data_IF_874834933501
#
_entry.id   IF_874834933501
#
_cell.length_a   1.000
_cell.length_b   1.000
_cell.length_c   1.000
_cell.angle_alpha   90.00
_cell.angle_beta   90.00
_cell.angle_gamma   90.00
#
_symmetry.space_group_name_H-M   'P 1'
#
loop_
_entity.id
_entity.type
_entity.pdbx_description
1 polymer ?
#
# COMPACT_ATOMS: atom_id res chain seq x y z
N UNK A 1 82.11 17.12 50.95
CA UNK A 1 82.05 15.64 50.93
C UNK A 1 80.60 15.94 50.71
N UNK A 2 79.55 15.33 49.67
CA UNK A 2 78.42 15.29 49.94
C UNK A 2 78.33 14.08 48.61
N UNK A 3 78.01 12.90 48.85
CA UNK A 3 77.72 11.96 47.95
C UNK A 3 76.70 12.29 47.52
N UNK A 4 76.35 11.21 46.38
CA UNK A 4 75.01 10.17 45.10
C UNK A 4 74.27 11.03 45.02
N UNK A 5 73.21 10.52 44.31
CA UNK A 5 72.01 10.39 43.83
C UNK A 5 71.07 10.87 43.54
N UNK A 6 70.19 10.91 42.88
CA UNK A 6 69.48 10.28 41.87
C UNK A 6 69.30 10.65 40.07
N UNK A 7 69.58 10.33 39.22
CA UNK A 7 68.32 10.19 38.42
C UNK A 7 67.13 9.94 38.43
N UNK A 8 66.01 9.67 38.85
CA UNK A 8 64.60 8.61 38.58
C UNK A 8 63.71 10.05 38.68
N UNK A 9 62.97 10.44 37.91
CA UNK A 9 62.55 8.99 36.84
C UNK A 9 61.59 9.28 35.43
N UNK A 10 61.78 8.46 35.22
CA UNK A 10 61.39 8.26 33.71
C UNK A 10 60.17 8.01 33.75
N UNK A 11 58.90 8.65 34.53
CA UNK A 11 57.52 8.33 34.13
C UNK A 11 56.46 8.19 33.12
N UNK A 12 56.14 6.87 32.83
CA UNK A 12 56.15 6.58 31.64
C UNK A 12 54.45 6.79 32.23
N UNK A 13 53.59 7.38 31.15
CA UNK A 13 51.99 7.37 30.62
C UNK A 13 51.00 8.41 31.06
N UNK A 14 50.44 9.22 30.37
CA UNK A 14 49.27 8.72 30.48
C UNK A 14 48.67 9.07 29.05
N UNK A 15 48.40 8.39 28.28
CA UNK A 15 47.87 8.92 26.51
C UNK A 15 46.30 9.15 27.40
N UNK A 16 45.89 10.12 27.28
CA UNK A 16 44.16 10.63 26.98
C UNK A 16 43.70 9.86 26.15
N UNK A 17 42.32 8.99 27.09
CA UNK A 17 41.62 8.17 25.64
C UNK A 17 41.13 9.47 24.70
N UNK A 18 40.79 8.50 23.00
CA UNK A 18 40.00 9.70 22.26
C UNK A 18 39.05 9.72 22.94
N UNK A 19 38.84 11.27 23.30
CA UNK A 19 37.30 11.58 23.64
C UNK A 19 35.71 10.85 22.56
N UNK A 20 35.48 9.68 22.85
CA UNK A 20 34.53 9.63 22.07
C UNK A 20 33.22 10.37 22.71
N UNK A 21 32.76 11.29 21.38
CA UNK A 21 31.41 12.04 21.49
C UNK A 21 30.51 10.74 21.39
N UNK A 22 30.45 10.22 22.81
CA UNK A 22 28.81 9.36 22.78
C UNK A 22 28.06 10.10 22.15
N UNK A 23 27.26 9.96 20.47
CA UNK A 23 26.53 10.63 19.65
C UNK A 23 25.53 11.09 20.69
N UNK A 24 24.95 12.14 20.52
CA UNK A 24 23.95 12.74 21.53
C UNK A 24 22.57 11.67 20.86
N UNK A 25 22.31 11.27 21.74
CA UNK A 25 20.45 10.72 21.37
C UNK A 25 19.69 11.88 21.28
N UNK A 26 19.48 11.96 19.80
CA UNK A 26 18.83 13.27 19.88
C UNK A 26 17.46 12.83 19.80
N UNK A 27 16.44 12.88 21.06
CA UNK A 27 15.19 12.65 21.14
C UNK A 27 14.07 13.78 20.31
N UNK A 28 12.94 13.41 20.19
CA UNK A 28 12.23 14.24 19.17
C UNK A 28 12.04 15.31 19.87
N UNK A 29 11.99 17.05 19.15
CA UNK A 29 11.29 17.95 20.30
C UNK A 29 9.90 17.95 19.61
N UNK A 30 9.10 18.67 20.39
CA UNK A 30 7.31 18.91 20.39
C UNK A 30 7.40 19.65 19.20
N UNK A 31 8.48 20.50 18.59
CA UNK A 31 8.18 21.50 17.35
C UNK A 31 8.26 20.26 16.46
N UNK A 32 9.16 19.35 15.97
CA UNK A 32 9.05 18.41 15.07
C UNK A 32 8.11 17.53 15.25
N UNK A 33 7.36 17.31 16.16
CA UNK A 33 5.43 16.33 16.06
C UNK A 33 4.42 17.18 15.36
N UNK A 34 4.81 18.90 15.68
CA UNK A 34 3.64 19.53 15.45
C UNK A 34 3.94 19.65 14.05
N UNK A 35 5.03 20.15 13.49
CA UNK A 35 5.42 19.94 11.91
C UNK A 35 5.03 18.79 11.09
N UNK A 36 5.47 17.91 11.88
CA UNK A 36 4.90 16.37 10.85
C UNK A 36 3.26 15.84 11.19
N UNK A 37 2.51 16.57 11.92
CA UNK A 37 1.55 16.45 11.84
C UNK A 37 0.53 17.67 10.84
N UNK A 38 1.23 18.71 11.10
CA UNK A 38 0.62 19.71 9.92
C UNK A 38 0.90 18.98 8.51
N UNK A 39 2.61 18.55 8.45
CA UNK A 39 2.62 18.19 6.79
C UNK A 39 1.84 17.14 6.43
N UNK A 40 1.31 15.95 7.80
CA UNK A 40 0.59 14.70 7.59
C UNK A 40 -0.70 15.36 6.87
N UNK A 41 -1.44 16.67 7.71
CA UNK A 41 -2.46 16.92 7.20
C UNK A 41 -2.71 17.94 5.54
N UNK A 42 -1.66 18.09 4.72
CA UNK A 42 -1.50 18.86 3.87
C UNK A 42 -1.96 17.70 3.09
N UNK A 43 -0.65 16.08 3.26
CA UNK A 43 -1.02 15.38 2.15
C UNK A 43 -2.60 14.46 2.31
N UNK A 44 -2.88 14.33 3.27
CA UNK A 44 -4.29 14.24 3.54
C UNK A 44 -5.50 14.43 2.64
N UNK A 45 -5.14 15.64 2.11
CA UNK A 45 -6.18 16.67 1.56
C UNK A 45 -6.45 16.00 0.17
N UNK A 46 -4.94 15.56 -0.25
CA UNK A 46 -5.04 14.96 -1.52
C UNK A 46 -5.26 13.33 -1.74
N UNK A 47 -4.63 12.75 -0.47
CA UNK A 47 -4.92 11.11 -0.30
C UNK A 47 -6.32 10.75 -0.17
N UNK A 48 -7.21 11.55 0.43
CA UNK A 48 -8.24 10.98 0.38
C UNK A 48 -9.40 10.91 -0.47
N UNK A 49 -9.44 12.48 -1.55
CA UNK A 49 -10.37 11.79 -2.31
C UNK A 49 -9.62 11.08 -3.56
N UNK A 50 -8.92 10.42 -3.51
CA UNK A 50 -8.31 9.36 -4.48
C UNK A 50 -9.47 8.07 -4.21
N UNK A 51 -9.24 7.81 -3.39
CA UNK A 51 -10.12 6.46 -2.78
C UNK A 51 -11.62 6.29 -2.87
N UNK A 52 -12.17 7.86 -3.13
CA UNK A 52 -13.77 8.11 -2.97
C UNK A 52 -14.30 7.54 -4.39
N UNK A 53 -13.41 7.92 -5.37
CA UNK A 53 -13.59 7.57 -7.09
C UNK A 53 -14.18 6.51 -7.29
N UNK A 54 -13.66 5.47 -6.93
CA UNK A 54 -13.84 4.14 -7.08
C UNK A 54 -14.83 3.67 -6.34
N UNK A 55 -15.80 4.07 -5.63
CA UNK A 55 -16.66 2.98 -5.06
C UNK A 55 -18.29 3.38 -5.24
N UNK A 56 -18.53 4.47 -5.03
CA UNK A 56 -20.20 4.86 -5.31
C UNK A 56 -21.06 5.11 -6.53
N UNK A 57 -20.11 6.20 -7.65
CA UNK A 57 -20.85 6.26 -8.45
C UNK A 57 -20.81 4.39 -9.82
N UNK A 58 -19.83 3.88 -9.61
CA UNK A 58 -19.60 2.74 -10.57
C UNK A 58 -21.09 1.51 -10.08
N UNK A 59 -21.61 1.44 -8.93
CA UNK A 59 -22.67 0.39 -8.66
C UNK A 59 -24.01 0.83 -9.11
N UNK A 60 -24.38 1.99 -9.37
CA UNK A 60 -25.82 2.32 -10.34
C UNK A 60 -25.64 2.07 -11.69
N UNK A 61 -24.59 2.63 -12.16
CA UNK A 61 -23.64 2.64 -13.65
C UNK A 61 -23.54 1.22 -13.88
N UNK A 62 -22.85 0.39 -13.44
CA UNK A 62 -23.76 -1.18 -13.61
C UNK A 62 -24.16 -1.90 -13.61
N UNK A 63 -25.69 -1.65 -12.74
CA UNK A 63 -26.89 -2.39 -12.99
C UNK A 63 -27.43 -1.79 -14.08
N UNK A 64 -27.33 -0.57 -14.51
CA UNK A 64 -27.96 -0.36 -15.85
C UNK A 64 -27.79 -0.38 -16.93
N UNK A 65 -25.84 -0.84 -17.38
CA UNK A 65 -25.35 -1.69 -18.35
C UNK A 65 -25.56 -3.29 -18.55
N UNK A 66 -25.83 -3.47 -17.13
CA UNK A 66 -26.66 -5.47 -17.22
C UNK A 66 -27.53 -5.44 -17.72
N UNK A 67 -28.62 -4.57 -18.18
CA UNK A 67 -30.01 -4.45 -18.44
C UNK A 67 -29.26 -4.84 -19.85
N UNK A 68 -28.78 -3.57 -20.36
CA UNK A 68 -27.95 -3.49 -22.11
C UNK A 68 -27.59 -4.62 -22.52
N UNK A 69 -26.55 -5.39 -21.70
CA UNK A 69 -25.93 -6.43 -21.85
C UNK A 69 -26.86 -7.37 -21.85
N UNK A 70 -27.47 -8.22 -21.02
CA UNK A 70 -28.35 -9.26 -21.01
C UNK A 70 -29.22 -9.08 -22.64
N UNK A 71 -29.99 -8.13 -22.79
CA UNK A 71 -31.26 -7.43 -24.39
C UNK A 71 -29.81 -8.10 -25.59
N UNK A 72 -28.36 -7.42 -25.69
CA UNK A 72 -27.50 -8.05 -26.74
C UNK A 72 -27.09 -9.19 -26.46
N UNK A 73 -27.12 -9.63 -25.47
CA UNK A 73 -26.88 -11.11 -25.06
C UNK A 73 -28.36 -11.94 -25.59
N UNK A 74 -29.09 -11.75 -25.40
CA UNK A 74 -30.66 -12.31 -25.87
C UNK A 74 -30.56 -12.26 -27.42
N UNK A 75 -30.07 -11.06 -28.09
CA UNK A 75 -29.79 -10.99 -29.46
C UNK A 75 -28.72 -11.90 -30.26
N UNK A 76 -27.78 -11.95 -29.68
CA UNK A 76 -26.64 -12.69 -30.05
C UNK A 76 -27.02 -14.45 -30.42
N UNK A 77 -28.00 -14.38 -28.92
CA UNK A 77 -28.59 -15.62 -28.63
C UNK A 77 -29.28 -15.90 -29.60
N UNK A 78 -30.35 -15.88 -30.19
CA UNK A 78 -31.07 -15.77 -31.09
C UNK A 78 -30.41 -15.72 -32.91
N UNK A 79 -30.02 -14.88 -32.96
CA UNK A 79 -28.79 -14.83 -34.29
C UNK A 79 -27.71 -16.00 -33.95
N UNK A 80 -27.15 -16.74 -33.24
CA UNK A 80 -26.13 -17.76 -33.24
C UNK A 80 -26.46 -19.17 -32.81
N UNK A 81 -27.72 -18.89 -32.53
CA UNK A 81 -28.89 -19.91 -32.17
C UNK A 81 -27.67 -21.01 -31.32
N UNK A 82 -27.17 -19.94 -30.34
CA UNK A 82 -26.64 -20.28 -29.39
C UNK A 82 -26.54 -19.99 -27.58
N UNK A 83 -26.87 -20.60 -26.79
CA UNK A 83 -27.21 -19.94 -25.38
C UNK A 83 -25.93 -19.25 -25.04
N UNK A 84 -26.19 -17.85 -24.45
CA UNK A 84 -24.85 -17.18 -23.85
C UNK A 84 -25.60 -17.02 -22.56
N UNK A 85 -24.62 -17.09 -21.85
CA UNK A 85 -23.91 -17.12 -20.21
C UNK A 85 -23.61 -15.96 -19.78
N UNK A 86 -24.16 -15.03 -18.63
CA UNK A 86 -23.68 -14.23 -17.92
C UNK A 86 -23.17 -14.48 -16.38
N UNK A 87 -21.80 -14.53 -16.15
CA UNK A 87 -21.10 -15.02 -14.78
C UNK A 87 -20.80 -13.94 -14.12
N UNK A 88 -21.25 -14.04 -12.80
CA UNK A 88 -21.34 -12.87 -11.91
C UNK A 88 -20.03 -13.08 -10.72
N UNK A 89 -18.86 -12.50 -10.51
CA UNK A 89 -17.96 -12.65 -9.45
C UNK A 89 -18.48 -11.49 -8.35
N UNK A 90 -18.97 -11.99 -7.44
CA UNK A 90 -19.76 -11.30 -6.23
C UNK A 90 -18.90 -10.89 -4.97
N UNK A 91 -17.33 -10.99 -5.24
CA UNK A 91 -16.35 -10.23 -4.47
C UNK A 91 -15.92 -8.80 -5.16
N UNK A 92 -16.00 -8.99 -6.58
CA UNK A 92 -15.44 -7.65 -7.24
C UNK A 92 -16.44 -7.00 -7.98
N UNK A 93 -17.73 -7.53 -8.07
CA UNK A 93 -18.61 -6.95 -8.86
C UNK A 93 -18.69 -7.09 -10.65
N UNK A 94 -18.12 -8.07 -10.31
CA UNK A 94 -17.17 -7.92 -12.36
C UNK A 94 -18.37 -9.17 -12.73
N UNK A 95 -18.47 -8.95 -14.00
CA UNK A 95 -19.56 -9.79 -14.72
C UNK A 95 -19.04 -9.91 -16.06
N UNK A 96 -19.39 -10.99 -16.98
CA UNK A 96 -18.87 -11.44 -18.52
C UNK A 96 -19.52 -12.16 -18.96
N UNK A 97 -19.90 -12.43 -20.15
CA UNK A 97 -20.87 -12.71 -21.21
C UNK A 97 -19.96 -14.28 -21.94
N UNK A 98 -20.12 -15.42 -21.45
CA UNK A 98 -19.68 -16.48 -22.16
C UNK A 98 -20.84 -16.98 -23.40
N UNK A 99 -20.50 -17.25 -24.66
CA UNK A 99 -21.02 -18.22 -25.33
C UNK A 99 -20.69 -19.50 -24.72
N UNK A 100 -21.63 -20.13 -24.10
CA UNK A 100 -21.70 -21.86 -23.89
C UNK A 100 -22.31 -22.28 -25.08
N UNK A 101 -21.26 -23.45 -25.42
CA UNK A 101 -21.12 -24.37 -26.24
C UNK A 101 -22.00 -25.75 -25.58
N UNK A 102 -23.09 -26.18 -25.69
CA UNK A 102 -23.79 -27.26 -25.18
C UNK A 102 -22.84 -28.84 -24.66
N UNK A 103 -21.64 -28.85 -24.68
CA UNK A 103 -20.82 -29.96 -24.23
C UNK A 103 -20.16 -29.61 -23.06
N UNK A 104 -20.20 -28.45 -22.34
CA UNK A 104 -20.06 -28.14 -21.39
C UNK A 104 -20.97 -27.80 -20.31
N UNK A 105 -22.19 -28.57 -19.86
CA UNK A 105 -23.12 -28.69 -19.13
C UNK A 105 -22.37 -29.86 -18.22
N UNK A 106 -21.94 -29.04 -17.18
CA UNK A 106 -21.52 -29.66 -15.26
C UNK A 106 -22.75 -28.44 -14.69
N UNK A 107 -23.52 -29.30 -14.35
CA UNK A 107 -24.55 -29.00 -13.48
C UNK A 107 -23.75 -29.58 -12.29
N UNK A 108 -23.31 -28.48 -11.25
CA UNK A 108 -22.53 -28.69 -10.19
C UNK A 108 -23.55 -29.69 -9.27
N UNK A 109 -23.65 -30.90 -8.72
CA UNK A 109 -24.28 -31.66 -7.50
C UNK A 109 -24.52 -30.47 -6.78
#
# INVERSE_FOLDING_TARGET
MRLALRVKDSFTRHRLPPQTRAGAMAGFTIIEILLVIALMGVIMIVVVPNFNIASSSQESAKVNGIAGDIRAAYDMAVLNRRPYRLAFEFKTGDYWLESTQRTDFQLGD
#
